data_IF_968565689135
#
_entry.id   IF_968565689135
#
_cell.length_a   1.000
_cell.length_b   1.000
_cell.length_c   1.000
_cell.angle_alpha   90.00
_cell.angle_beta   90.00
_cell.angle_gamma   90.00
#
_symmetry.space_group_name_H-M   'P 1'
#
loop_
_entity.id
_entity.type
_entity.pdbx_description
1 polymer ?
#
# COMPACT_ATOMS: atom_id res chain seq x y z
N UNK A 1 -15.44 -11.48 -4.73
CA UNK A 1 -14.26 -11.03 -4.49
C UNK A 1 -13.70 -12.03 -3.94
N UNK A 2 -12.37 -12.81 -3.84
CA UNK A 2 -11.38 -13.61 -2.92
C UNK A 2 -10.88 -12.08 -1.70
N UNK A 3 -11.49 -12.59 -0.76
CA UNK A 3 -10.93 -11.30 0.84
C UNK A 3 -9.47 -11.12 0.78
N UNK A 4 -9.18 -9.87 0.63
CA UNK A 4 -7.52 -9.12 0.56
C UNK A 4 -7.40 -9.29 1.99
N UNK A 5 -6.09 -10.00 2.18
CA UNK A 5 -5.74 -10.05 3.56
C UNK A 5 -4.07 -9.51 4.00
N UNK A 6 -3.68 -8.53 4.79
CA UNK A 6 -2.13 -8.18 4.45
C UNK A 6 -1.60 -9.25 4.95
N UNK A 7 -1.92 -10.33 5.70
CA UNK A 7 -1.19 -11.49 5.83
C UNK A 7 -2.09 -12.71 5.74
N UNK A 8 -1.39 -13.40 4.94
CA UNK A 8 -2.21 -14.98 5.18
C UNK A 8 -2.60 -15.90 6.61
N UNK A 9 -3.59 -15.47 6.23
CA UNK A 9 -4.09 -16.32 7.96
C UNK A 9 -4.17 -17.76 7.69
N UNK A 10 -4.30 -18.45 6.51
CA UNK A 10 -4.22 -19.76 6.14
C UNK A 10 -3.21 -20.51 6.09
N UNK A 11 -2.42 -19.65 5.33
CA UNK A 11 -1.01 -20.65 5.58
C UNK A 11 -0.24 -20.40 6.98
N UNK A 12 -0.73 -19.23 7.96
CA UNK A 12 -0.36 -19.57 9.24
C UNK A 12 -0.57 -20.32 10.23
N UNK A 13 -1.93 -20.43 9.90
CA UNK A 13 -2.75 -21.33 10.89
C UNK A 13 -2.53 -23.09 10.03
N UNK A 14 -1.88 -23.63 9.25
CA UNK A 14 -1.10 -24.98 8.84
C UNK A 14 -0.10 -24.93 9.50
N UNK A 15 0.59 -23.93 10.08
CA UNK A 15 2.16 -23.93 10.87
C UNK A 15 1.87 -23.36 12.52
N UNK A 16 0.54 -23.92 12.73
CA UNK A 16 0.16 -23.68 14.02
C UNK A 16 1.08 -25.17 15.04
N UNK A 17 2.24 -24.90 15.49
CA UNK A 17 2.79 -25.89 16.24
C UNK A 17 2.00 -25.49 17.74
N UNK A 18 2.03 -26.55 18.62
CA UNK A 18 2.13 -26.79 19.92
C UNK A 18 2.79 -27.09 20.38
N UNK A 19 3.53 -26.44 21.71
CA UNK A 19 4.60 -26.73 22.58
C UNK A 19 4.76 -27.50 24.02
N UNK A 20 4.84 -28.13 24.52
CA UNK A 20 4.56 -28.17 25.51
C UNK A 20 5.77 -28.65 26.41
N UNK A 21 5.62 -27.67 27.79
CA UNK A 21 6.27 -27.15 28.63
C UNK A 21 6.52 -28.17 30.01
N UNK A 22 7.03 -28.43 30.93
CA UNK A 22 7.07 -29.09 32.16
C UNK A 22 5.78 -29.03 32.91
N UNK A 23 5.54 -30.09 33.95
CA UNK A 23 4.27 -29.91 34.16
C UNK A 23 2.60 -30.17 33.46
N UNK A 24 2.91 -30.69 32.17
CA UNK A 24 1.96 -30.51 31.52
C UNK A 24 1.45 -29.18 30.71
N UNK A 25 1.52 -28.07 30.65
CA UNK A 25 1.75 -27.09 30.23
C UNK A 25 1.82 -26.79 28.57
N UNK A 26 0.81 -26.57 27.85
CA UNK A 26 1.15 -26.17 26.49
C UNK A 26 0.62 -24.95 26.25
N UNK A 27 0.90 -24.39 24.77
CA UNK A 27 0.77 -23.46 24.39
C UNK A 27 0.95 -23.55 23.35
N UNK A 28 -0.02 -22.79 21.94
CA UNK A 28 0.27 -22.75 20.31
C UNK A 28 1.79 -21.34 20.57
N UNK A 29 2.69 -22.01 20.01
CA UNK A 29 3.95 -21.40 19.04
C UNK A 29 3.39 -20.24 18.33
N UNK A 30 2.46 -20.28 17.67
CA UNK A 30 2.01 -19.71 16.74
C UNK A 30 -0.11 -19.36 17.03
N UNK A 31 -0.17 -18.32 17.78
CA UNK A 31 -1.24 -18.32 18.49
C UNK A 31 -2.35 -17.81 17.66
N UNK A 32 -3.06 -19.26 17.44
CA UNK A 32 -4.17 -19.38 16.52
C UNK A 32 -5.36 -18.37 16.96
N UNK A 33 -6.29 -18.17 18.01
CA UNK A 33 -7.22 -17.58 18.84
C UNK A 33 -6.62 -15.93 17.84
N UNK A 34 -5.21 -15.65 18.22
CA UNK A 34 -5.10 -13.94 18.11
C UNK A 34 -5.45 -13.95 16.30
N UNK A 35 -4.63 -15.41 15.62
CA UNK A 35 -4.64 -14.75 13.91
C UNK A 35 -6.36 -14.77 13.69
N UNK A 36 -7.04 -15.95 14.15
CA UNK A 36 -8.34 -15.70 13.93
C UNK A 36 -9.45 -14.44 14.58
N UNK A 37 -8.47 -14.11 15.30
CA UNK A 37 -9.47 -12.35 15.62
C UNK A 37 -9.02 -11.41 15.46
N UNK A 38 -7.83 -11.64 14.46
CA UNK A 38 -7.08 -10.39 13.65
C UNK A 38 -8.52 -9.84 12.68
N UNK A 39 -8.23 -8.44 12.60
CA UNK A 39 -8.90 -8.00 11.26
C UNK A 39 -8.60 -8.17 9.80
N UNK A 40 -9.31 -8.35 9.20
CA UNK A 40 -9.35 -8.46 7.76
C UNK A 40 -8.94 -6.91 7.27
N UNK A 41 -7.63 -6.95 7.01
CA UNK A 41 -7.11 -5.41 6.50
C UNK A 41 -7.03 -5.67 4.78
N UNK A 42 -7.39 -5.06 4.32
CA UNK A 42 -7.40 -4.90 2.29
C UNK A 42 -5.52 -3.69 2.64
N UNK A 43 -4.79 -4.51 1.73
CA UNK A 43 -3.59 -3.58 1.59
C UNK A 43 -3.38 -2.72 1.04
N UNK A 44 -4.33 -2.27 0.00
CA UNK A 44 -4.49 -1.24 -0.49
C UNK A 44 -5.19 -0.44 0.01
N UNK A 45 -5.77 -0.38 1.27
CA UNK A 45 -6.22 0.75 2.17
C UNK A 45 -5.08 1.25 3.09
N UNK A 46 -4.23 0.44 3.34
CA UNK A 46 -3.31 1.31 3.96
C UNK A 46 -2.25 1.98 3.67
N UNK A 47 -2.27 1.60 1.80
CA UNK A 47 -1.38 2.56 1.37
C UNK A 47 -1.57 3.87 1.69
N UNK A 48 -0.50 4.93 1.84
CA UNK A 48 -0.47 6.15 1.82
C UNK A 48 -1.03 6.99 0.41
N UNK A 49 -2.15 8.10 0.13
CA UNK A 49 -1.99 8.35 -1.13
C UNK A 49 -1.12 9.64 -1.43
N UNK A 50 -0.88 9.60 -2.35
CA UNK A 50 -0.10 11.58 -2.99
C UNK A 50 -0.64 11.57 -4.03
N UNK A 51 -0.57 13.00 -4.04
CA UNK A 51 -1.22 13.48 -5.18
C UNK A 51 -0.34 14.10 -6.56
N UNK A 52 -0.43 14.05 -7.43
CA UNK A 52 0.04 14.78 -8.47
C UNK A 52 0.36 16.65 -8.74
N UNK A 53 0.87 17.15 -8.94
CA UNK A 53 1.15 18.69 -8.56
C UNK A 53 2.11 19.37 -9.69
N UNK A 54 1.75 19.92 -9.99
CA UNK A 54 3.04 20.38 -10.94
C UNK A 54 3.67 21.91 -10.71
N UNK A 55 5.53 21.57 -11.41
CA UNK A 55 6.15 22.15 -10.27
C UNK A 55 6.79 22.93 -11.94
N UNK A 56 7.82 23.68 -11.58
CA UNK A 56 8.85 23.86 -12.68
C UNK A 56 10.52 23.44 -12.43
N UNK A 57 10.73 22.84 -13.22
CA UNK A 57 12.46 23.05 -13.55
C UNK A 57 12.78 24.19 -13.81
N UNK A 58 13.89 25.05 -13.24
CA UNK A 58 14.49 25.64 -14.25
C UNK A 58 15.37 24.89 -15.25
N UNK A 59 15.24 24.90 -16.48
CA UNK A 59 15.60 24.07 -18.04
C UNK A 59 14.92 23.44 -18.74
N UNK A 60 14.08 22.71 -17.73
CA UNK A 60 12.72 21.58 -18.51
C UNK A 60 11.86 21.92 -18.85
N UNK A 61 10.86 22.88 -18.48
CA UNK A 61 9.58 23.54 -18.70
C UNK A 61 8.61 22.45 -17.41
N UNK A 62 7.47 22.91 -17.50
CA UNK A 62 6.73 22.85 -16.03
C UNK A 62 6.84 21.13 -16.46
N UNK A 63 6.84 20.67 -15.31
CA UNK A 63 6.94 18.57 -14.96
C UNK A 63 5.69 18.45 -13.79
N UNK A 64 5.81 17.39 -14.21
CA UNK A 64 4.61 16.78 -13.21
C UNK A 64 5.48 15.99 -11.95
N UNK A 65 5.30 15.92 -10.53
CA UNK A 65 5.73 15.94 -10.06
C UNK A 65 4.71 14.87 -8.49
N UNK A 66 5.04 14.24 -8.03
CA UNK A 66 4.86 13.59 -6.79
C UNK A 66 4.84 14.38 -5.32
N UNK A 67 3.74 14.71 -4.86
CA UNK A 67 3.45 15.72 -3.68
C UNK A 67 4.17 15.03 -2.91
N UNK A 68 4.49 12.69 -2.43
CA UNK A 68 4.74 12.55 -1.23
C UNK A 68 6.13 12.66 -1.15
N UNK A 69 6.92 12.29 -1.80
CA UNK A 69 8.48 12.33 -2.53
C UNK A 69 8.85 13.27 -3.42
N UNK A 70 8.42 14.22 -4.04
CA UNK A 70 8.87 15.31 -4.74
C UNK A 70 9.70 15.04 -6.07
N UNK A 71 9.50 14.01 -6.78
CA UNK A 71 10.13 13.49 -7.83
C UNK A 71 9.41 13.56 -8.95
N UNK A 72 9.95 14.12 -9.99
CA UNK A 72 9.65 14.07 -11.21
C UNK A 72 8.72 12.42 -11.80
N UNK A 73 7.61 12.87 -12.66
CA UNK A 73 7.27 11.70 -12.83
C UNK A 73 6.83 11.49 -14.41
N UNK A 74 6.80 12.75 -14.87
CA UNK A 74 6.88 12.94 -16.25
C UNK A 74 7.10 14.52 -16.61
N UNK A 75 7.27 14.95 -18.05
CA UNK A 75 7.36 16.36 -18.66
C UNK A 75 5.98 16.84 -19.25
N UNK A 76 4.91 15.87 -19.87
CA UNK A 76 4.14 15.86 -20.36
C UNK A 76 2.51 15.96 -19.46
N UNK A 77 1.93 17.12 -19.21
CA UNK A 77 0.59 17.59 -17.93
C UNK A 77 -0.28 16.56 -18.85
N UNK A 78 -1.12 16.09 -17.70
CA UNK A 78 -2.53 15.60 -17.80
C UNK A 78 -2.88 14.57 -17.51
N UNK A 79 -4.43 13.87 -17.55
CA UNK A 79 -4.50 12.55 -17.31
C UNK A 79 -3.85 10.93 -17.77
N UNK A 80 -2.77 11.64 -18.97
CA UNK A 80 -2.16 10.67 -19.05
C UNK A 80 -1.00 9.91 -18.21
N UNK A 81 -0.41 10.80 -17.27
CA UNK A 81 0.05 10.26 -16.22
C UNK A 81 -0.34 9.27 -15.07
N UNK A 82 -1.78 9.72 -15.07
CA UNK A 82 -2.71 9.18 -14.06
C UNK A 82 -2.87 7.94 -14.59
N UNK A 83 -3.37 7.88 -15.59
CA UNK A 83 -3.31 6.59 -16.57
C UNK A 83 -2.61 5.58 -16.81
N UNK A 84 -1.26 6.11 -16.87
CA UNK A 84 0.17 5.21 -17.08
C UNK A 84 0.87 4.75 -15.37
N UNK A 85 0.63 5.64 -14.59
CA UNK A 85 0.85 5.10 -13.12
C UNK A 85 0.07 5.56 -12.27
N UNK A 86 -0.59 3.92 -11.76
CA UNK A 86 -1.83 3.88 -10.50
C UNK A 86 -0.60 4.86 -9.25
N UNK A 87 0.66 4.39 -9.26
CA UNK A 87 1.26 3.97 -7.92
C UNK A 87 2.67 5.46 -8.37
N UNK A 88 2.92 5.82 -7.19
CA UNK A 88 4.38 6.58 -7.30
C UNK A 88 5.54 5.27 -7.93
N UNK A 89 6.31 5.66 -8.83
CA UNK A 89 7.56 4.91 -8.73
C UNK A 89 8.50 4.77 -8.16
N UNK A 90 8.49 5.92 -7.21
CA UNK A 90 9.52 6.35 -6.20
C UNK A 90 8.98 6.44 -5.19
N UNK A 91 8.18 6.47 -4.56
CA UNK A 91 7.57 6.04 -2.86
C UNK A 91 6.71 4.71 -2.87
N UNK A 92 5.92 4.50 -3.94
CA UNK A 92 5.00 3.95 -3.95
C UNK A 92 3.32 4.50 -3.79
N UNK A 93 3.39 5.05 -3.08
CA UNK A 93 2.16 5.84 -2.79
C UNK A 93 1.14 5.94 -3.92
N UNK A 94 -0.35 5.33 -3.65
CA UNK A 94 -1.20 5.50 -4.50
C UNK A 94 -1.51 7.27 -5.16
N UNK A 95 -1.39 6.95 -6.48
CA UNK A 95 -1.53 8.75 -7.38
C UNK A 95 -3.25 8.54 -7.50
N UNK A 96 -3.23 10.00 -7.06
CA UNK A 96 -4.89 10.60 -6.95
C UNK A 96 -4.34 12.08 -7.87
N UNK A 97 -5.91 12.41 -8.75
CA UNK A 97 -6.03 13.66 -9.51
C UNK A 97 -6.08 14.44 -8.49
N UNK A 98 -5.53 15.15 -8.13
CA UNK A 98 -5.98 16.79 -7.64
C UNK A 98 -7.00 17.69 -8.33
N UNK A 99 -6.15 17.26 -9.43
CA UNK A 99 -7.11 18.32 -10.71
C UNK A 99 -8.70 18.00 -10.58
N UNK A 100 -9.25 18.10 -9.79
CA UNK A 100 -10.94 17.90 -9.93
C UNK A 100 -10.35 19.79 -11.35
N UNK A 101 -10.65 19.12 -12.37
CA UNK A 101 -11.33 19.62 -13.47
C UNK A 101 -12.81 20.36 -13.10
N UNK A 102 -13.43 21.53 -12.67
CA UNK A 102 -14.12 22.02 -12.53
C UNK A 102 -15.01 21.70 -13.72
N UNK A 103 -15.70 21.06 -13.98
CA UNK A 103 -16.81 21.03 -14.85
C UNK A 103 -17.95 21.82 -15.04
#
# INVERSE_FOLDING_TARGET
MAEKRLVDANELEEKAIYITGPKGSACHAVPLGLIQAAPTIDPETLRPTAHIIRGYVPETKDGVFCDGCNHCLGWEYGAHVIGYFKYCPYCGDRLEDETEELS
#
